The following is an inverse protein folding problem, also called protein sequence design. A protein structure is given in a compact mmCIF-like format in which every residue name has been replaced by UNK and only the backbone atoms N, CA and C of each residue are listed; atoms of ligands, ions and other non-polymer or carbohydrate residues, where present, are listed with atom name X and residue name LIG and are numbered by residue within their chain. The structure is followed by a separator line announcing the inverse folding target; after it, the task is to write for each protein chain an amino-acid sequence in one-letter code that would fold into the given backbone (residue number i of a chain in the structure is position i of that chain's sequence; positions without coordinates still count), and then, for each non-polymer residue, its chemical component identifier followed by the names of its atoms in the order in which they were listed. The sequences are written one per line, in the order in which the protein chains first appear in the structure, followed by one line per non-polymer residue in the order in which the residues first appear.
data_IF_205176407397
#
_entry.id   IF_205176407397
#
_cell.length_a   1.000
_cell.length_b   1.000
_cell.length_c   1.000
_cell.angle_alpha   90.00
_cell.angle_beta   90.00
_cell.angle_gamma   90.00
#
_symmetry.space_group_name_H-M   'P 1'
#
loop_
_entity.id
_entity.type
_entity.pdbx_description
1 polymer ?
#
# COMPACT_ATOMS: atom_id res chain seq x y z
N UNK A 1 0.81 -18.68 -21.71
CA UNK A 1 -0.13 -18.10 -20.98
C UNK A 1 -0.50 -16.67 -21.33
N UNK A 2 -1.49 -16.07 -21.65
CA UNK A 2 -2.23 -14.96 -22.32
C UNK A 2 -1.19 -13.75 -22.18
N UNK A 3 -0.70 -12.75 -22.78
CA UNK A 3 -0.32 -11.49 -22.60
C UNK A 3 -1.21 -10.85 -21.78
N UNK A 4 -2.58 -11.13 -21.91
CA UNK A 4 -3.80 -10.11 -20.98
C UNK A 4 -3.18 -10.27 -19.64
N UNK A 5 -3.39 -11.57 -19.24
CA UNK A 5 -3.56 -12.18 -18.19
C UNK A 5 -2.28 -11.84 -17.28
N UNK A 6 -1.22 -12.21 -17.89
CA UNK A 6 -0.09 -11.66 -17.45
C UNK A 6 0.08 -9.99 -16.63
N UNK A 7 -0.23 -9.32 -17.35
CA UNK A 7 0.08 -8.00 -17.58
C UNK A 7 -1.36 -7.47 -16.05
N UNK A 8 -2.52 -8.09 -15.89
CA UNK A 8 -3.38 -8.07 -14.71
C UNK A 8 -2.93 -8.64 -14.01
N UNK A 9 -2.41 -10.03 -13.27
CA UNK A 9 -1.60 -10.53 -12.62
C UNK A 9 -0.16 -9.56 -11.94
N UNK A 10 0.48 -9.25 -12.52
CA UNK A 10 1.42 -7.87 -12.40
C UNK A 10 0.82 -6.74 -11.65
N UNK A 11 -0.25 -5.93 -12.38
CA UNK A 11 -0.81 -4.69 -11.92
C UNK A 11 -1.17 -5.28 -10.48
N UNK A 12 -2.41 -6.57 -10.13
CA UNK A 12 -2.86 -7.12 -9.00
C UNK A 12 -1.99 -7.14 -7.95
N UNK A 13 -1.03 -7.94 -8.42
CA UNK A 13 0.51 -8.38 -7.34
C UNK A 13 1.19 -6.95 -7.10
N UNK A 14 1.54 -6.24 -7.67
CA UNK A 14 1.74 -4.35 -7.16
C UNK A 14 1.18 -4.09 -6.28
N UNK A 15 -0.03 -4.48 -6.31
CA UNK A 15 -0.63 -3.77 -5.17
C UNK A 15 -1.44 -4.45 -4.09
N UNK A 16 -1.36 -5.68 -4.74
CA UNK A 16 -1.71 -6.90 -3.33
C UNK A 16 -0.78 -6.75 -2.52
N UNK A 17 0.48 -7.07 -2.82
CA UNK A 17 2.16 -7.14 -1.69
C UNK A 17 2.14 -6.12 -0.76
N UNK A 18 2.32 -4.87 -1.25
CA UNK A 18 2.48 -3.83 -0.17
C UNK A 18 1.58 -3.21 0.25
N UNK A 19 0.17 -3.69 0.73
CA UNK A 19 -0.78 -4.09 1.14
C UNK A 19 -0.51 -4.57 2.01
N UNK A 20 -0.50 -6.15 2.08
CA UNK A 20 -0.42 -7.09 3.29
C UNK A 20 1.18 -6.55 3.84
N UNK A 21 2.08 -6.03 2.97
CA UNK A 21 3.15 -5.77 4.10
C UNK A 21 2.91 -4.93 4.90
N UNK A 22 2.30 -4.09 4.74
CA UNK A 22 2.15 -2.77 5.41
C UNK A 22 0.87 -2.98 6.69
N UNK A 23 0.01 -3.55 6.57
CA UNK A 23 -1.15 -3.95 7.72
C UNK A 23 -0.08 -5.17 8.61
N UNK A 24 0.45 -5.84 7.74
CA UNK A 24 1.26 -6.80 8.52
C UNK A 24 2.07 -6.10 9.64
N UNK A 25 2.99 -4.97 8.91
CA UNK A 25 4.11 -4.21 10.12
C UNK A 25 3.42 -3.37 11.08
N UNK A 26 2.30 -2.77 10.66
CA UNK A 26 0.94 -2.44 11.53
C UNK A 26 0.36 -3.13 12.84
N UNK A 27 0.47 -4.11 12.29
CA UNK A 27 -0.29 -5.12 13.29
C UNK A 27 0.74 -5.74 14.42
N UNK A 28 2.29 -5.76 13.56
CA UNK A 28 3.51 -6.09 14.55
C UNK A 28 3.45 -5.00 15.37
N UNK A 29 3.75 -3.31 14.97
CA UNK A 29 3.92 -2.36 15.64
C UNK A 29 3.14 -2.38 16.97
N UNK A 30 1.64 -2.25 16.47
CA UNK A 30 0.72 -2.50 17.92
C UNK A 30 0.69 -3.95 19.05
N UNK A 31 1.89 -4.71 18.39
CA UNK A 31 1.75 -5.60 18.89
C UNK A 31 0.61 -6.87 19.20
N UNK A 32 -0.57 -7.14 18.30
CA UNK A 32 -1.15 -7.37 17.63
C UNK A 32 -0.99 -8.82 17.32
N UNK A 33 -1.88 -9.49 16.94
CA UNK A 33 -1.68 -11.27 16.19
C UNK A 33 -1.99 -10.78 14.85
N UNK A 34 -1.89 -11.68 13.78
CA UNK A 34 -1.77 -10.99 12.46
C UNK A 34 -3.38 -10.95 12.15
N UNK A 35 -3.41 -10.26 10.69
CA UNK A 35 -5.29 -9.91 10.23
C UNK A 35 -5.60 -11.28 10.21
N UNK A 36 -6.95 -11.28 10.64
CA UNK A 36 -7.75 -12.89 10.87
C UNK A 36 -7.21 -13.73 10.90
N UNK A 37 -6.05 -13.54 11.85
CA UNK A 37 -5.46 -15.05 12.83
C UNK A 37 -4.43 -15.26 12.28
N UNK A 38 -4.39 -15.54 10.75
CA UNK A 38 -3.13 -15.79 9.86
C UNK A 38 -2.52 -14.92 8.94
N UNK A 39 -1.36 -14.76 8.95
CA UNK A 39 -0.35 -13.93 7.31
C UNK A 39 -0.92 -14.50 6.47
N UNK A 40 -0.72 -16.06 6.34
CA UNK A 40 -0.86 -16.77 4.89
C UNK A 40 -2.81 -16.51 4.81
N UNK A 41 -3.57 -16.50 5.51
CA UNK A 41 -5.08 -15.86 5.08
C UNK A 41 -4.94 -14.49 4.28
N UNK A 42 -4.52 -13.55 5.40
CA UNK A 42 -4.29 -11.98 5.01
C UNK A 42 -4.13 -12.03 3.68
N UNK A 43 -2.83 -13.12 3.31
CA UNK A 43 -1.97 -12.86 1.90
C UNK A 43 -2.93 -12.97 1.07
N UNK A 44 -3.30 -14.22 0.93
CA UNK A 44 -4.62 -14.49 0.01
C UNK A 44 -5.28 -13.32 -0.46
N UNK A 45 -6.20 -12.77 0.96
CA UNK A 45 -7.08 -11.54 0.92
C UNK A 45 -6.57 -10.66 0.02
N UNK A 46 -5.63 -10.02 0.16
CA UNK A 46 -4.29 -9.11 0.07
C UNK A 46 -4.20 -9.11 -1.68
N UNK A 47 -3.72 -10.21 -2.14
CA UNK A 47 -3.52 -10.73 -3.38
C UNK A 47 -5.03 -10.68 -4.22
N UNK A 48 -6.32 -11.15 -3.85
CA UNK A 48 -7.01 -11.53 -4.56
C UNK A 48 -8.10 -10.19 -4.44
N UNK A 49 -7.87 -9.02 -3.48
CA UNK A 49 -7.73 -7.28 -3.58
C UNK A 49 -6.86 -6.33 -5.01
N UNK A 50 -5.90 -7.16 -4.80
CA UNK A 50 -4.86 -6.29 -5.53
C UNK A 50 -5.26 -6.65 -7.13
N UNK A 51 -5.33 -8.11 -7.24
CA UNK A 51 -6.14 -8.40 -8.76
C UNK A 51 -7.57 -7.80 -9.37
N UNK A 52 -8.53 -7.79 -8.29
CA UNK A 52 -9.68 -6.63 -8.44
C UNK A 52 -9.07 -5.55 -8.71
N UNK A 53 -8.10 -4.46 -8.22
CA UNK A 53 -7.79 -3.24 -8.45
C UNK A 53 -7.49 -3.47 -9.67
N UNK A 54 -6.36 -4.38 -9.79
CA UNK A 54 -5.50 -4.20 -11.25
C UNK A 54 -6.72 -4.86 -12.58
N UNK A 55 -7.68 -5.31 -12.43
CA UNK A 55 -8.96 -5.97 -13.12
C UNK A 55 -9.32 -4.41 -13.29
N UNK A 56 -9.92 -3.91 -12.39
CA UNK A 56 -10.35 -2.25 -13.07
C UNK A 56 -9.48 -1.37 -13.46
N UNK A 57 -8.50 -1.18 -12.58
CA UNK A 57 -7.23 -0.37 -13.78
C UNK A 57 -6.43 -0.38 -14.79
N UNK A 58 -6.80 -1.92 -15.74
CA UNK A 58 -6.47 -2.35 -16.98
C UNK A 58 -6.75 -1.86 -18.03
N UNK A 59 -6.01 -1.01 -18.51
CA UNK A 59 -6.10 -0.39 -19.94
C UNK A 59 -5.21 -0.95 -20.99
N UNK A 60 -5.74 -1.56 -22.08
CA UNK A 60 -4.89 -2.38 -23.22
C UNK A 60 -3.89 -1.32 -23.92
N UNK A 61 -2.60 -1.47 -23.30
CA UNK A 61 -1.38 -0.30 -24.22
C UNK A 61 -0.10 -0.73 -23.46
N UNK A 62 0.46 -1.71 -24.53
CA UNK A 62 2.49 -2.23 -24.04
C UNK A 62 3.15 -1.41 -23.89
N UNK A 63 2.85 -0.14 -24.19
CA UNK A 63 4.09 1.23 -24.40
C UNK A 63 3.32 2.35 -22.95
N UNK A 64 2.43 2.24 -22.39
CA UNK A 64 1.73 2.47 -21.16
C UNK A 64 2.59 2.05 -20.14
N UNK A 65 2.67 0.20 -19.99
CA UNK A 65 3.21 -0.53 -18.79
C UNK A 65 4.89 0.25 -18.54
N UNK A 66 5.73 -0.13 -19.45
CA UNK A 66 6.78 0.54 -18.95
C UNK A 66 6.99 1.93 -18.27
N UNK A 67 6.08 2.91 -18.97
CA UNK A 67 6.00 4.42 -18.32
C UNK A 67 5.40 4.58 -16.88
N UNK A 68 4.25 3.30 -16.96
CA UNK A 68 3.10 3.02 -15.77
C UNK A 68 4.31 2.79 -14.65
N UNK A 69 5.09 1.40 -14.88
CA UNK A 69 6.15 1.03 -13.67
C UNK A 69 7.25 1.83 -13.42
N UNK A 70 7.88 2.76 -14.37
CA UNK A 70 8.81 4.06 -13.44
C UNK A 70 7.43 4.62 -12.28
N UNK A 71 6.69 4.97 -12.94
CA UNK A 71 5.56 6.02 -11.93
C UNK A 71 5.50 5.09 -10.70
N UNK A 72 4.76 4.26 -10.92
CA UNK A 72 4.65 2.78 -9.51
C UNK A 72 5.67 3.05 -8.49
N UNK A 73 6.92 2.35 -9.04
CA UNK A 73 8.10 2.68 -7.89
C UNK A 73 8.38 3.96 -7.63
N UNK A 74 8.40 5.07 -8.22
CA UNK A 74 8.15 6.17 -7.33
C UNK A 74 7.25 5.99 -6.55
N UNK A 75 6.23 5.87 -6.54
CA UNK A 75 5.12 5.82 -6.02
C UNK A 75 5.27 4.97 -4.84
N UNK A 76 5.44 3.74 -5.22
CA UNK A 76 5.57 2.96 -4.32
C UNK A 76 6.62 3.42 -2.91
N UNK A 77 8.03 3.95 -3.35
CA UNK A 77 9.13 4.63 -2.70
C UNK A 77 8.86 5.55 -1.70
N UNK A 78 7.87 6.25 -2.17
CA UNK A 78 7.15 7.66 -1.27
C UNK A 78 6.07 7.18 -0.56
N UNK A 79 5.25 6.34 -0.84
CA UNK A 79 4.11 5.20 0.23
C UNK A 79 5.27 4.88 1.01
N UNK A 80 6.28 3.89 0.83
CA UNK A 80 7.05 2.88 1.91
C UNK A 80 7.68 4.30 3.01
N UNK A 81 8.06 5.01 2.11
CA UNK A 81 8.77 6.11 3.16
C UNK A 81 7.34 6.34 4.31
N UNK A 82 6.76 6.99 4.09
CA UNK A 82 5.19 7.72 4.68
C UNK A 82 5.13 6.62 5.55
N UNK A 83 4.58 5.34 4.85
CA UNK A 83 4.60 4.48 6.05
C UNK A 83 5.65 3.75 7.10
N UNK A 84 7.03 3.64 6.78
CA UNK A 84 7.87 3.97 7.68
C UNK A 84 7.77 4.94 8.91
N UNK A 85 8.08 6.13 8.32
CA UNK A 85 7.52 7.36 9.42
C UNK A 85 5.93 7.07 10.33
N UNK A 86 5.22 6.40 10.08
CA UNK A 86 4.32 5.92 10.36
C UNK A 86 4.29 4.99 11.39
N UNK A 87 4.97 3.77 11.41
CA UNK A 87 5.74 2.96 12.30
C UNK A 87 5.72 3.51 13.54
N UNK A 88 7.81 4.02 12.69
CA UNK A 88 8.14 4.39 13.68
C UNK A 88 7.33 5.48 14.56
N UNK A 89 6.21 6.40 14.48
CA UNK A 89 5.68 6.99 14.92
C UNK A 89 4.85 6.22 16.24
N UNK A 90 3.84 5.22 15.48
CA UNK A 90 2.81 4.02 16.09
C UNK A 90 3.80 3.29 17.35
N UNK A 91 4.93 2.72 17.23
CA UNK A 91 5.64 1.90 18.04
C UNK A 91 6.61 2.68 18.87
N UNK A 92 6.84 4.20 18.70
CA UNK A 92 7.63 4.29 19.64
C UNK A 92 6.74 5.93 20.58
N UNK A 93 5.80 6.05 20.35
CA UNK A 93 5.13 7.02 20.46
C UNK A 93 3.15 6.75 20.99
N UNK A 94 2.68 6.27 19.93
CA UNK A 94 0.95 5.96 20.19
C UNK A 94 0.95 4.66 20.97
N UNK A 95 1.55 3.59 20.62
CA UNK A 95 1.86 2.14 21.45
C UNK A 95 1.81 2.59 22.93
N UNK A 96 3.01 2.71 23.37
CA UNK A 96 3.27 3.17 24.57
C UNK A 96 2.72 3.99 25.60
N UNK A 97 1.80 4.98 24.63
CA UNK A 97 0.82 5.83 25.14
C UNK A 97 -0.48 5.53 25.30
N UNK A 98 -0.60 4.21 25.19
CA UNK A 98 -2.76 3.69 24.63
C UNK A 98 -2.75 4.28 24.02
N UNK A 99 -2.03 4.76 23.41
CA UNK A 99 -3.18 5.59 21.99
C UNK A 99 -3.28 4.96 20.70
N UNK A 100 -2.98 3.79 20.42
CA UNK A 100 -3.08 3.09 19.27
C UNK A 100 -4.50 2.67 18.73
N UNK A 101 -5.40 2.83 19.59
CA UNK A 101 -6.99 2.10 19.10
C UNK A 101 -7.49 3.77 19.02
N UNK A 102 -6.54 5.38 19.21
CA UNK A 102 -7.53 6.33 18.92
C UNK A 102 -8.05 7.12 18.24
N UNK A 103 -8.77 7.87 18.10
CA UNK A 103 -9.14 8.52 16.87
C UNK A 103 -7.70 9.35 16.53
N UNK A 104 -7.10 9.72 16.88
CA UNK A 104 -5.83 10.58 16.73
C UNK A 104 -4.81 9.73 15.74
N UNK A 105 -4.94 8.21 16.28
CA UNK A 105 -4.16 7.36 15.53
C UNK A 105 -4.37 7.08 13.77
N UNK A 106 -6.18 6.83 13.63
CA UNK A 106 -6.72 7.67 12.52
C UNK A 106 -6.45 8.26 11.79
N UNK A 107 -6.89 9.51 12.39
CA UNK A 107 -6.16 10.43 11.65
C UNK A 107 -5.12 11.09 11.16
N UNK A 108 -4.20 10.56 12.26
CA UNK A 108 -2.69 10.39 11.50
C UNK A 108 -2.30 9.77 10.41
N UNK A 109 -2.59 8.55 10.26
CA UNK A 109 -2.11 7.59 9.30
C UNK A 109 -3.52 8.12 8.01
N UNK A 110 -4.61 8.60 8.27
CA UNK A 110 -5.16 9.31 6.88
C UNK A 110 -4.22 10.41 6.70
N UNK A 111 -3.54 11.52 7.22
CA UNK A 111 -3.06 12.40 6.88
C UNK A 111 -1.94 12.20 6.60
N UNK A 112 -1.26 11.11 6.66
CA UNK A 112 0.29 10.60 6.04
C UNK A 112 -0.50 9.87 4.56
N UNK A 113 -1.25 9.09 4.53
CA UNK A 113 -1.86 8.66 3.41
C UNK A 113 -1.96 9.88 2.42
N UNK A 114 -2.66 10.98 2.72
CA UNK A 114 -2.74 12.08 2.09
C UNK A 114 -1.41 12.63 1.34
N UNK A 115 -0.60 12.40 1.66
CA UNK A 115 1.02 13.49 1.24
C UNK A 115 1.35 12.62 0.12
N UNK A 116 1.28 11.02 0.13
CA UNK A 116 1.52 10.88 -1.24
C UNK A 116 1.17 11.51 -2.53
N UNK A 117 -0.36 11.15 -2.30
CA UNK A 117 -1.71 11.64 -3.35
C UNK A 117 -1.34 13.04 -3.56
N UNK A 118 -0.88 13.75 -2.71
CA UNK A 118 -0.47 15.18 -3.32
C UNK A 118 0.85 15.25 -3.71
N UNK A 119 1.61 14.94 -3.25
CA UNK A 119 3.18 14.45 -3.89
C UNK A 119 3.37 14.12 -5.59
N UNK A 120 2.36 13.01 -5.61
CA UNK A 120 2.35 12.77 -7.00
C UNK A 120 1.49 13.45 -7.70
N UNK A 121 0.55 14.57 -7.57
CA UNK A 121 -0.40 15.56 -8.32
C UNK A 121 0.88 16.45 -8.38
N UNK A 122 1.73 16.86 -7.78
CA UNK A 122 2.77 17.86 -7.64
C UNK A 122 3.91 17.64 -8.92
N UNK A 123 4.52 15.62 -8.19
CA UNK A 123 5.18 15.62 -9.41
C UNK A 123 5.02 15.48 -10.72
N UNK A 124 3.74 14.94 -11.12
CA UNK A 124 3.18 14.49 -12.45
C UNK A 124 2.11 16.04 -12.97
N UNK A 125 2.19 16.81 -12.23
CA UNK A 125 1.61 18.10 -13.12
C UNK A 125 2.49 19.10 -13.80
N UNK A 126 3.16 18.72 -13.54
CA UNK A 126 4.94 19.02 -14.10
C UNK A 126 5.24 18.50 -15.81
N UNK A 127 4.12 18.02 -16.37
CA UNK A 127 4.36 17.46 -17.67
C UNK A 127 3.23 17.81 -18.70
#
# INVERSE_FOLDING_TARGET
MNSKLKEIFLMGFMWGIPFWLFISAIRWAENKPPAFGSLSIFLLISIIGGLCVGLISYKPNSNKIKRTTKKFITSALILISVFATYLIILKLILVPKGMADSFLNTALLISLILIPIVLEKRLYKQK
#
